data_IF_710981268548
#
_entry.id   IF_710981268548
#
_cell.length_a   1.000
_cell.length_b   1.000
_cell.length_c   1.000
_cell.angle_alpha   90.00
_cell.angle_beta   90.00
_cell.angle_gamma   90.00
#
_symmetry.space_group_name_H-M   'P 1'
#
loop_
_entity.id
_entity.type
_entity.pdbx_description
1 polymer ?
#
# COMPACT_ATOMS: atom_id res chain seq x y z
N UNK A 1 -13.97 -19.82 3.42
CA UNK A 1 -13.59 -17.99 4.60
C UNK A 1 -12.04 -18.27 4.34
N UNK A 2 -11.34 -17.64 3.95
CA UNK A 2 -9.87 -17.73 4.12
C UNK A 2 -9.19 -17.41 5.32
N UNK A 3 -10.09 -17.75 6.28
CA UNK A 3 -9.32 -17.74 7.69
C UNK A 3 -9.41 -19.40 7.95
N UNK A 4 -10.62 -20.01 7.47
CA UNK A 4 -10.70 -22.04 7.61
C UNK A 4 -9.13 -22.32 7.01
N UNK A 5 -7.93 -21.87 6.37
CA UNK A 5 -7.18 -22.39 5.72
C UNK A 5 -5.92 -21.47 5.54
N UNK A 6 -6.00 -20.37 6.23
CA UNK A 6 -5.17 -19.10 5.73
C UNK A 6 -4.92 -18.56 7.57
N UNK A 7 -3.77 -17.85 8.02
CA UNK A 7 -3.46 -17.31 8.99
C UNK A 7 -3.78 -16.03 8.59
N UNK A 8 -5.00 -14.99 8.68
CA UNK A 8 -5.15 -13.81 8.83
C UNK A 8 -4.24 -12.99 9.03
N UNK A 9 -3.65 -11.92 9.00
CA UNK A 9 -2.87 -11.33 9.59
C UNK A 9 -3.43 -9.65 9.27
N UNK A 10 -3.87 -8.81 10.04
CA UNK A 10 -4.15 -7.26 9.49
C UNK A 10 -3.64 -6.44 10.76
N UNK A 11 -2.53 -5.42 9.65
CA UNK A 11 -2.08 -4.22 10.56
C UNK A 11 -2.68 -2.56 10.08
N UNK A 12 -3.14 -1.93 11.24
CA UNK A 12 -2.84 -0.18 10.53
C UNK A 12 -1.54 0.10 10.24
N UNK A 13 -1.99 0.88 8.64
CA UNK A 13 -0.39 1.67 8.94
C UNK A 13 -0.40 2.77 9.28
N UNK A 14 1.03 3.00 9.62
CA UNK A 14 1.15 4.35 10.43
C UNK A 14 0.29 5.34 9.72
N UNK A 15 -0.13 6.64 10.67
CA UNK A 15 -1.04 7.65 10.46
C UNK A 15 -2.18 6.66 10.56
N UNK A 16 -2.27 5.68 10.83
CA UNK A 16 -4.10 5.00 10.33
C UNK A 16 -4.71 4.12 11.53
N UNK A 17 -5.96 4.48 11.91
CA UNK A 17 -6.26 3.18 12.53
C UNK A 17 -5.61 3.42 14.36
N UNK A 18 -5.27 2.16 14.63
CA UNK A 18 -4.69 2.31 16.25
C UNK A 18 -3.43 2.49 16.13
N UNK A 19 -2.56 2.80 15.37
CA UNK A 19 -0.81 2.71 14.71
C UNK A 19 -0.88 4.31 15.32
N UNK A 20 0.66 4.80 15.63
CA UNK A 20 0.52 5.70 15.61
C UNK A 20 0.76 6.67 14.30
N UNK A 21 0.62 8.11 14.82
CA UNK A 21 0.54 9.14 13.82
C UNK A 21 1.12 10.16 13.85
N UNK A 22 2.65 9.79 13.95
CA UNK A 22 4.40 11.23 13.51
C UNK A 22 3.95 11.88 13.06
N UNK A 23 4.46 13.03 13.24
CA UNK A 23 4.55 14.19 12.69
C UNK A 23 5.64 14.62 11.43
N UNK A 24 6.10 13.15 11.25
CA UNK A 24 6.89 12.97 9.88
C UNK A 24 7.03 11.65 9.34
N UNK A 25 7.99 10.87 8.13
CA UNK A 25 8.62 9.63 8.03
C UNK A 25 6.86 9.21 7.19
N UNK A 26 6.54 9.59 6.09
CA UNK A 26 5.63 8.66 5.55
C UNK A 26 6.03 8.39 4.00
N UNK A 27 7.01 8.12 3.48
CA UNK A 27 7.93 8.37 2.75
C UNK A 27 7.65 6.86 2.39
N UNK A 28 7.61 5.92 1.09
CA UNK A 28 7.45 4.82 0.62
C UNK A 28 8.91 3.81 1.04
N UNK A 29 9.16 4.25 1.67
CA UNK A 29 10.39 3.54 2.30
C UNK A 29 9.90 3.41 3.82
N UNK A 30 9.78 4.14 4.17
CA UNK A 30 8.95 4.38 5.73
C UNK A 30 7.99 3.41 6.10
N UNK A 31 7.07 3.21 4.78
CA UNK A 31 5.63 2.13 4.88
C UNK A 31 6.65 0.80 4.70
N UNK A 32 7.84 0.49 3.74
CA UNK A 32 8.15 -0.61 3.79
C UNK A 32 8.85 -1.00 4.71
N UNK A 33 9.58 -0.33 6.00
CA UNK A 33 10.02 -0.21 6.89
C UNK A 33 9.23 -0.67 7.91
N UNK A 34 7.94 -0.12 7.72
CA UNK A 34 7.31 -0.74 9.14
C UNK A 34 6.56 -2.53 8.41
N UNK A 35 5.80 -2.52 7.45
CA UNK A 35 5.21 -4.06 6.45
C UNK A 35 6.67 -4.70 6.69
N UNK A 36 7.54 -4.45 6.89
CA UNK A 36 8.69 -5.76 7.15
C UNK A 36 8.93 -5.74 8.51
N UNK A 37 9.02 -4.50 9.34
CA UNK A 37 8.92 -4.68 11.18
C UNK A 37 7.75 -5.57 11.31
N UNK A 38 6.94 -5.44 10.60
CA UNK A 38 5.29 -6.37 11.06
C UNK A 38 5.41 -7.71 10.70
N UNK A 39 6.44 -8.28 10.10
CA UNK A 39 6.68 -9.13 9.26
C UNK A 39 7.71 -9.91 10.30
N UNK A 40 8.67 -9.28 10.91
CA UNK A 40 9.42 -9.65 11.69
C UNK A 40 8.67 -9.47 13.15
N UNK A 41 8.45 -8.77 13.07
CA UNK A 41 7.75 -8.84 14.57
C UNK A 41 7.12 -9.96 15.44
N UNK A 42 6.17 -10.15 14.19
CA UNK A 42 5.02 -11.43 14.16
C UNK A 42 6.34 -12.74 13.85
N UNK A 43 7.36 -12.71 13.57
CA UNK A 43 7.84 -13.50 13.13
C UNK A 43 6.87 -14.64 12.16
N UNK A 44 6.47 -14.06 10.97
CA UNK A 44 5.81 -14.45 9.59
C UNK A 44 6.92 -14.81 8.71
N UNK A 45 7.36 -15.86 8.15
CA UNK A 45 7.92 -16.68 7.20
C UNK A 45 7.55 -16.46 5.91
N UNK A 46 7.74 -15.25 5.36
CA UNK A 46 7.45 -15.14 3.58
C UNK A 46 5.95 -14.76 3.46
N UNK A 47 5.49 -13.72 4.30
CA UNK A 47 4.16 -14.16 3.75
C UNK A 47 3.28 -13.98 2.24
N UNK A 48 2.13 -13.98 1.81
CA UNK A 48 1.62 -13.41 0.93
C UNK A 48 1.18 -11.96 1.13
N UNK A 49 1.19 -11.29 0.75
CA UNK A 49 0.73 -9.61 0.53
C UNK A 49 -0.15 -9.32 0.53
N UNK A 50 -1.12 -8.83 0.99
CA UNK A 50 -2.44 -7.92 -0.39
C UNK A 50 -2.03 -6.88 0.43
N UNK A 51 -2.59 -5.82 -0.81
CA UNK A 51 -2.68 -4.83 -0.76
C UNK A 51 -3.56 -3.67 -1.55
N UNK A 52 -3.85 -2.81 -1.06
CA UNK A 52 -5.12 -1.69 -1.83
C UNK A 52 -4.94 -0.48 -2.08
N UNK A 53 -4.09 0.02 -2.92
CA UNK A 53 -4.10 1.70 -3.03
C UNK A 53 -2.62 1.98 -2.46
N UNK A 54 -2.43 2.79 -1.43
CA UNK A 54 -1.32 2.62 -0.76
C UNK A 54 -0.81 1.75 -0.42
N UNK A 55 -1.13 0.36 -0.05
CA UNK A 55 -0.87 -0.25 0.92
C UNK A 55 -0.38 -1.41 -0.67
N UNK A 56 -1.11 -1.64 -1.95
CA UNK A 56 -0.59 -1.93 -3.00
C UNK A 56 0.84 -1.88 -3.39
N UNK A 57 0.46 -0.25 -3.54
CA UNK A 57 1.96 0.27 -3.78
C UNK A 57 3.52 -0.40 -3.01
N UNK A 58 3.10 0.00 -1.75
CA UNK A 58 3.83 -0.60 -0.36
C UNK A 58 4.54 -2.31 -0.51
N UNK A 59 3.12 -3.20 -0.93
CA UNK A 59 3.23 -4.36 -0.95
C UNK A 59 4.89 -4.37 -2.10
N UNK A 60 4.12 -3.83 -3.18
CA UNK A 60 5.15 -3.87 -4.67
C UNK A 60 6.62 -3.30 -4.49
N UNK A 61 6.94 -2.40 -3.81
CA UNK A 61 8.00 -1.61 -3.44
C UNK A 61 8.84 -2.96 -2.71
N UNK A 62 8.30 -3.45 -1.36
CA UNK A 62 8.64 -4.58 -0.30
C UNK A 62 9.32 -5.75 -1.45
N UNK A 63 8.51 -6.05 -2.53
CA UNK A 63 9.08 -7.40 -2.94
C UNK A 63 9.86 -6.90 -4.06
N UNK A 64 9.93 -5.35 -4.35
CA UNK A 64 10.89 -5.05 -5.41
C UNK A 64 12.42 -4.87 -5.07
N UNK A 65 12.68 -4.13 -3.18
CA UNK A 65 13.65 -4.22 -2.89
C UNK A 65 14.23 -5.07 -1.89
N UNK A 66 13.23 -6.02 -1.31
CA UNK A 66 13.10 -6.79 -0.58
C UNK A 66 12.44 -8.17 -0.96
N UNK A 67 12.80 -8.91 -1.97
CA UNK A 67 12.11 -10.25 -2.24
C UNK A 67 12.34 -11.25 -1.15
N UNK A 68 12.99 -11.46 -0.35
CA UNK A 68 13.00 -12.48 1.09
C UNK A 68 12.00 -11.71 2.08
N UNK A 69 11.15 -11.24 2.11
CA UNK A 69 10.21 -10.74 2.49
C UNK A 69 8.60 -11.54 2.29
N UNK A 70 8.96 -11.20 1.01
CA UNK A 70 7.35 -11.85 1.01
C UNK A 70 7.47 -12.72 0.03
N UNK A 71 6.43 -14.03 -0.20
CA UNK A 71 6.06 -14.90 -0.76
C UNK A 71 5.91 -14.69 -2.56
N UNK A 72 4.73 -13.74 -2.27
CA UNK A 72 3.62 -13.67 -3.24
C UNK A 72 2.81 -12.15 -3.13
N UNK A 73 2.18 -11.80 -3.93
CA UNK A 73 1.34 -10.45 -3.58
C UNK A 73 0.22 -10.48 -4.68
N UNK A 74 -0.72 -9.93 -4.10
CA UNK A 74 -2.23 -9.37 -4.53
C UNK A 74 -2.56 -8.05 -4.16
N UNK A 75 -2.36 -7.33 -5.05
CA UNK A 75 -2.59 -6.06 -5.42
C UNK A 75 -3.91 -5.49 -6.07
N UNK A 76 -4.47 -4.17 -5.58
CA UNK A 76 -5.59 -4.01 -5.61
C UNK A 76 -5.27 -2.22 -6.15
N UNK A 77 -5.55 -1.83 -7.43
CA UNK A 77 -5.64 -0.37 -7.97
C UNK A 77 -4.29 0.13 -7.13
N UNK A 78 -3.01 -0.60 -7.27
CA UNK A 78 -1.55 0.20 -7.13
C UNK A 78 -1.33 1.97 -7.24
N UNK A 79 -1.19 2.44 -5.92
CA UNK A 79 -0.99 4.27 -5.82
C UNK A 79 0.64 4.10 -6.61
N UNK A 80 0.50 4.96 -8.03
CA UNK A 80 2.17 5.26 -8.06
C UNK A 80 2.64 4.17 -9.14
N UNK A 81 1.97 3.23 -8.96
CA UNK A 81 2.84 2.18 -10.26
C UNK A 81 2.61 2.12 -11.66
N UNK A 82 1.42 2.95 -11.77
CA UNK A 82 1.13 3.31 -12.93
C UNK A 82 1.54 4.56 -14.18
N UNK A 83 2.43 4.39 -14.93
CA UNK A 83 3.07 4.97 -16.03
C UNK A 83 1.95 6.36 -16.14
N UNK A 84 1.84 7.16 -14.96
CA UNK A 84 1.12 8.19 -15.58
C UNK A 84 1.89 9.30 -15.98
N UNK A 85 1.71 10.27 -17.17
CA UNK A 85 2.37 11.10 -17.39
C UNK A 85 2.33 12.20 -16.71
N UNK A 86 3.63 12.57 -16.47
CA UNK A 86 3.68 13.80 -15.33
C UNK A 86 2.70 14.95 -15.59
N UNK A 87 1.78 14.95 -14.79
CA UNK A 87 0.78 16.13 -14.66
C UNK A 87 0.87 17.09 -13.63
N UNK A 88 0.92 18.59 -13.68
CA UNK A 88 1.12 19.71 -12.96
C UNK A 88 -0.17 19.59 -12.10
N UNK A 89 -0.29 19.91 -10.71
CA UNK A 89 -1.52 20.07 -10.08
C UNK A 89 -2.65 20.22 -10.94
N UNK A 90 -2.40 21.67 -11.22
CA UNK A 90 -3.68 22.71 -12.26
C UNK A 90 -4.29 21.47 -13.07
N UNK A 91 -3.11 20.47 -14.23
CA UNK A 91 -3.58 19.36 -14.97
C UNK A 91 -4.49 18.62 -14.49
N UNK A 92 -4.07 17.92 -13.27
CA UNK A 92 -4.36 17.02 -12.42
C UNK A 92 -5.84 17.12 -11.67
N UNK A 93 -5.95 18.32 -11.06
CA UNK A 93 -6.92 19.05 -11.01
C UNK A 93 -8.39 19.25 -11.71
N UNK A 94 -7.94 19.60 -12.72
CA UNK A 94 -8.80 19.32 -14.06
C UNK A 94 -9.58 18.07 -14.42
N UNK A 95 -8.39 17.37 -14.74
CA UNK A 95 -9.08 15.87 -14.62
C UNK A 95 -9.90 15.36 -14.05
N UNK A 96 -9.89 15.38 -12.32
CA UNK A 96 -10.53 15.18 -11.20
C UNK A 96 -11.66 15.91 -10.88
N UNK A 97 -11.78 17.36 -11.15
CA UNK A 97 -12.88 17.86 -11.86
C UNK A 97 -14.18 17.07 -12.60
N UNK A 98 -13.55 16.89 -13.88
CA UNK A 98 -14.15 16.38 -15.23
C UNK A 98 -14.32 15.18 -14.63
N UNK A 99 -14.04 14.10 -14.16
CA UNK A 99 -14.61 12.38 -13.53
C UNK A 99 -15.40 13.05 -12.24
N UNK A 100 -15.39 13.63 -11.46
CA UNK A 100 -16.18 14.24 -10.89
C UNK A 100 -17.70 14.58 -11.34
N UNK A 101 -17.80 15.51 -12.39
CA UNK A 101 -18.83 15.89 -13.11
C UNK A 101 -19.69 14.64 -13.75
N UNK A 102 -18.98 13.77 -14.69
CA UNK A 102 -19.33 12.54 -15.28
C UNK A 102 -19.98 11.55 -13.95
N UNK A 103 -19.55 10.79 -13.09
CA UNK A 103 -19.62 10.06 -11.83
C UNK A 103 -21.44 11.08 -11.26
N UNK A 104 -21.53 11.89 -11.25
CA UNK A 104 -22.55 12.88 -10.11
C UNK A 104 -23.33 12.97 -11.51
N UNK A 105 -24.21 12.62 -12.73
CA UNK A 105 -24.57 12.71 -13.64
C UNK A 105 -25.39 11.59 -13.63
#
# INVERSE_FOLDING_TARGET
DFCDEYEVVTFDARGHGRSEAPEAGYSLEDRVADLRGVVEGLGLARPIVLGHSMGAATAAWTAANHPATVQGLVLFDPAGLHDEPEMTPNARAAVVRERLRRAGG
#
